data_IF_036579987391
#
_entry.id   IF_036579987391
#
_cell.length_a   1.000
_cell.length_b   1.000
_cell.length_c   1.000
_cell.angle_alpha   90.00
_cell.angle_beta   90.00
_cell.angle_gamma   90.00
#
_symmetry.space_group_name_H-M   'P 1'
#
loop_
_entity.id
_entity.type
_entity.pdbx_description
1 polymer ?
#
# COMPACT_ATOMS: atom_id res chain seq x y z
N UNK A 1 -13.50 18.83 -52.41
CA UNK A 1 -14.19 18.65 -50.90
C UNK A 1 -14.52 20.30 -50.82
N UNK A 2 -16.11 19.93 -50.47
CA UNK A 2 -17.15 21.44 -49.81
C UNK A 2 -16.06 22.16 -48.68
N UNK A 3 -16.07 23.56 -48.48
CA UNK A 3 -15.96 24.50 -47.41
C UNK A 3 -16.66 23.74 -45.90
N UNK A 4 -18.05 22.98 -45.91
CA UNK A 4 -18.60 22.33 -45.35
C UNK A 4 -17.56 20.94 -44.49
N UNK A 5 -17.30 20.34 -45.20
CA UNK A 5 -16.39 18.78 -45.38
C UNK A 5 -14.92 19.45 -44.61
N UNK A 6 -14.45 20.64 -45.27
CA UNK A 6 -13.32 20.29 -44.85
C UNK A 6 -12.99 21.42 -43.29
N UNK A 7 -14.10 21.84 -43.02
CA UNK A 7 -13.82 22.67 -41.96
C UNK A 7 -14.45 21.67 -40.38
N UNK A 8 -15.69 20.48 -40.76
CA UNK A 8 -15.72 19.75 -39.81
C UNK A 8 -14.59 18.91 -39.88
N UNK A 9 -13.75 18.14 -41.12
CA UNK A 9 -12.39 17.71 -40.84
C UNK A 9 -11.84 18.35 -40.03
N UNK A 10 -11.38 19.40 -39.81
CA UNK A 10 -10.42 20.22 -39.00
C UNK A 10 -11.21 20.45 -37.71
N UNK A 11 -12.15 20.08 -37.35
CA UNK A 11 -12.75 20.49 -35.88
C UNK A 11 -12.66 18.78 -35.47
N UNK A 12 -12.80 18.15 -36.14
CA UNK A 12 -12.82 16.43 -35.65
C UNK A 12 -11.15 15.95 -35.21
N UNK A 13 -9.89 16.59 -36.12
CA UNK A 13 -8.70 16.33 -36.10
C UNK A 13 -8.31 17.42 -34.81
N UNK A 14 -8.39 17.98 -34.41
CA UNK A 14 -7.99 19.22 -33.51
C UNK A 14 -8.44 18.58 -32.02
N UNK A 15 -9.87 18.06 -32.39
CA UNK A 15 -10.38 17.44 -31.21
C UNK A 15 -9.98 16.12 -30.82
N UNK A 16 -9.67 15.49 -31.63
CA UNK A 16 -8.75 14.21 -31.55
C UNK A 16 -7.40 14.52 -31.13
N UNK A 17 -6.52 15.56 -31.22
CA UNK A 17 -5.44 16.16 -30.66
C UNK A 17 -5.34 16.47 -29.13
N UNK A 18 -6.41 17.18 -28.93
CA UNK A 18 -6.68 17.88 -27.34
C UNK A 18 -6.60 16.84 -27.08
N UNK A 19 -7.61 15.27 -27.73
CA UNK A 19 -8.01 14.54 -26.43
C UNK A 19 -6.86 13.45 -25.93
N UNK A 20 -6.08 13.24 -27.41
CA UNK A 20 -4.78 12.43 -26.77
C UNK A 20 -3.55 13.04 -26.12
N UNK A 21 -3.22 14.48 -26.10
CA UNK A 21 -2.89 14.94 -24.99
C UNK A 21 -3.26 15.46 -24.24
N UNK A 22 -4.72 15.21 -23.92
CA UNK A 22 -5.15 15.93 -22.30
C UNK A 22 -5.29 14.29 -21.39
N UNK A 23 -5.39 13.44 -22.79
CA UNK A 23 -5.57 11.87 -21.54
C UNK A 23 -3.77 11.25 -21.50
N UNK A 24 -2.85 11.33 -22.28
CA UNK A 24 -1.60 11.60 -21.89
C UNK A 24 -1.10 12.46 -20.12
N UNK A 25 -1.34 13.34 -20.41
CA UNK A 25 -1.04 14.07 -19.01
C UNK A 25 -1.87 13.66 -17.89
N UNK A 26 -3.46 13.12 -18.05
CA UNK A 26 -4.25 13.08 -16.95
C UNK A 26 -4.26 11.36 -16.67
N UNK A 27 -3.43 10.71 -17.26
CA UNK A 27 -2.67 9.40 -17.07
C UNK A 27 -1.24 9.35 -16.22
N UNK A 28 -0.68 10.17 -16.74
CA UNK A 28 0.71 10.56 -15.81
C UNK A 28 0.43 11.18 -14.60
N UNK A 29 -0.38 12.09 -14.06
CA UNK A 29 -0.57 12.57 -13.22
C UNK A 29 -1.33 11.84 -12.55
N UNK A 30 -2.75 11.18 -12.84
CA UNK A 30 -3.16 10.35 -11.69
C UNK A 30 -2.46 8.80 -11.24
N UNK A 31 -1.50 8.55 -12.39
CA UNK A 31 -0.19 7.32 -12.15
C UNK A 31 0.27 7.71 -10.86
N UNK A 32 0.88 8.88 -10.88
CA UNK A 32 1.60 9.06 -9.68
C UNK A 32 0.68 9.61 -8.32
N UNK A 33 -0.39 10.43 -8.49
CA UNK A 33 -1.17 10.34 -7.21
C UNK A 33 -1.59 9.38 -6.54
N UNK A 34 -2.08 8.67 -7.21
CA UNK A 34 -2.20 7.32 -6.84
C UNK A 34 -1.19 6.01 -6.44
N UNK A 35 -0.23 6.31 -7.01
CA UNK A 35 1.32 5.46 -6.22
C UNK A 35 2.19 6.25 -5.23
N UNK A 36 1.67 8.02 -5.05
CA UNK A 36 1.88 8.51 -3.81
C UNK A 36 0.76 8.35 -2.50
N UNK A 37 0.12 8.54 -2.63
CA UNK A 37 -1.27 8.16 -2.05
C UNK A 37 -1.31 6.14 -1.18
N UNK A 38 -0.88 5.23 -2.44
CA UNK A 38 -0.85 4.29 -1.98
C UNK A 38 0.53 3.57 -1.05
N UNK A 39 1.61 4.64 -1.25
CA UNK A 39 2.72 4.60 -0.55
C UNK A 39 2.58 5.31 0.56
N UNK A 40 1.79 5.86 0.99
CA UNK A 40 1.24 6.94 2.28
C UNK A 40 0.18 5.60 2.62
N UNK A 41 -0.48 5.54 2.10
CA UNK A 41 -1.71 4.66 3.19
C UNK A 41 -1.25 3.00 3.33
N UNK A 42 -0.11 2.84 2.52
CA UNK A 42 1.16 1.32 2.64
C UNK A 42 1.50 1.76 3.95
N UNK A 43 2.41 2.86 3.85
CA UNK A 43 3.25 3.31 5.44
C UNK A 43 1.99 3.61 6.18
N UNK A 44 0.74 4.17 6.48
CA UNK A 44 0.45 4.08 7.79
C UNK A 44 -0.32 2.52 7.84
N UNK A 45 -0.81 1.98 6.92
CA UNK A 45 -0.58 0.37 7.43
C UNK A 45 0.15 -0.25 8.49
N UNK A 46 0.91 -0.34 7.60
CA UNK A 46 2.23 -0.66 7.98
C UNK A 46 2.96 -0.74 9.66
N UNK A 47 2.96 1.02 10.02
CA UNK A 47 3.05 1.52 10.90
C UNK A 47 1.84 1.20 12.23
N UNK A 48 0.58 0.79 11.64
CA UNK A 48 -0.94 0.50 12.60
C UNK A 48 -0.40 -0.88 12.71
N UNK A 49 0.09 -2.00 11.90
CA UNK A 49 -0.02 -3.48 12.31
C UNK A 49 1.14 -3.16 13.61
N UNK A 50 2.41 -2.64 12.92
CA UNK A 50 3.45 -2.82 14.16
C UNK A 50 2.96 -2.17 15.33
N UNK A 51 2.33 -1.02 15.42
CA UNK A 51 1.76 -0.94 16.94
C UNK A 51 1.11 -1.94 17.46
N UNK A 52 0.16 -2.19 16.96
CA UNK A 52 -0.73 -3.33 17.55
C UNK A 52 0.04 -5.11 17.51
N UNK A 53 1.17 -5.29 16.92
CA UNK A 53 2.42 -5.89 17.29
C UNK A 53 2.95 -5.96 18.67
N UNK A 54 3.28 -4.78 19.14
CA UNK A 54 4.46 -4.04 19.88
C UNK A 54 3.10 -4.24 21.40
N UNK A 55 2.22 -4.05 20.90
CA UNK A 55 1.34 -3.69 22.24
C UNK A 55 0.82 -5.17 23.06
N UNK A 56 0.56 -6.12 21.64
CA UNK A 56 0.56 -7.46 21.93
C UNK A 56 1.58 -7.91 22.95
N UNK A 57 3.36 -8.08 22.44
CA UNK A 57 4.33 -8.13 22.77
C UNK A 57 4.67 -7.55 23.89
N UNK A 58 4.14 -6.28 24.58
CA UNK A 58 3.91 -5.91 25.74
C UNK A 58 3.11 -6.58 26.50
N UNK A 59 2.08 -6.97 26.18
CA UNK A 59 1.34 -7.65 27.11
C UNK A 59 1.36 -8.93 27.74
N UNK A 60 1.81 -9.61 26.84
CA UNK A 60 2.59 -10.74 27.11
C UNK A 60 3.75 -10.71 27.80
N UNK A 61 4.84 -9.80 28.08
CA UNK A 61 5.81 -9.28 28.58
C UNK A 61 5.00 -9.10 30.40
N UNK A 62 3.95 -8.00 30.19
CA UNK A 62 3.45 -7.40 31.95
C UNK A 62 2.56 -8.84 31.83
N UNK A 63 2.24 -9.79 31.50
CA UNK A 63 1.76 -11.39 31.84
C UNK A 63 2.42 -12.04 32.37
N UNK A 64 3.13 -12.32 31.82
CA UNK A 64 4.57 -12.33 32.29
C UNK A 64 5.41 -12.00 33.69
N UNK A 65 5.15 -10.78 33.83
CA UNK A 65 5.59 -10.32 34.84
C UNK A 65 4.98 -10.38 36.06
N UNK A 66 4.07 -10.39 35.71
CA UNK A 66 2.84 -10.65 37.07
C UNK A 66 2.58 -12.14 37.42
N UNK A 67 3.16 -12.94 36.52
CA UNK A 67 3.36 -14.88 37.33
C UNK A 67 4.64 -14.43 38.08
N UNK A 68 5.78 -13.85 37.47
CA UNK A 68 6.94 -14.27 38.06
C UNK A 68 6.89 -13.33 39.54
N UNK A 69 5.50 -12.57 39.38
CA UNK A 69 5.82 -11.32 40.68
C UNK A 69 4.69 -12.16 41.57
N UNK A 70 4.22 -13.16 41.35
CA UNK A 70 3.22 -13.94 42.36
C UNK A 70 4.04 -14.82 43.65
N UNK A 71 3.19 -13.93 44.70
CA UNK A 71 3.78 -14.45 46.01
C UNK A 71 4.18 -15.77 45.61
N UNK A 72 3.43 -16.81 45.69
CA UNK A 72 3.27 -18.53 45.76
C UNK A 72 4.82 -18.71 44.95
N UNK A 73 5.01 -18.26 43.84
CA UNK A 73 5.97 -18.28 43.04
C UNK A 73 7.30 -18.17 43.20
N UNK A 74 7.41 -16.57 43.99
CA UNK A 74 8.35 -16.41 44.81
C UNK A 74 8.81 -17.40 45.77
N UNK A 75 8.34 -17.55 46.79
CA UNK A 75 8.13 -18.56 47.93
C UNK A 75 8.97 -19.60 46.89
N UNK A 76 8.11 -20.51 46.02
CA UNK A 76 9.02 -21.57 46.00
C UNK A 76 9.74 -21.82 45.10
N UNK A 77 10.29 -20.37 44.71
CA UNK A 77 11.90 -20.24 44.22
C UNK A 77 12.54 -20.43 44.65
N UNK A 78 12.40 -19.48 45.58
CA UNK A 78 13.25 -19.40 47.26
C UNK A 78 13.47 -20.64 48.10
N UNK A 79 12.61 -20.88 48.02
CA UNK A 79 12.67 -22.45 49.31
C UNK A 79 13.75 -23.38 48.38
N UNK A 80 13.27 -23.40 47.02
CA UNK A 80 14.28 -24.32 46.06
C UNK A 80 15.51 -24.50 46.00
N UNK A 81 15.27 -22.87 45.70
CA UNK A 81 16.93 -21.95 45.32
C UNK A 81 17.83 -22.29 46.52
N UNK A 82 17.39 -22.12 47.71
CA UNK A 82 18.18 -23.00 48.63
C UNK A 82 19.26 -24.06 48.44
N UNK A 83 18.77 -25.19 48.32
CA UNK A 83 19.73 -25.97 47.84
C UNK A 83 20.89 -26.49 47.01
N UNK A 84 21.16 -24.82 46.61
CA UNK A 84 22.20 -24.90 45.88
C UNK A 84 23.36 -23.42 46.20
N UNK A 85 22.31 -22.75 47.12
CA UNK A 85 22.79 -21.19 47.64
C UNK A 85 24.05 -21.97 49.06
N UNK A 86 23.67 -22.87 49.59
CA UNK A 86 25.15 -23.34 50.42
C UNK A 86 25.71 -24.36 50.12
N UNK A 87 25.69 -24.09 48.86
CA UNK A 87 27.13 -25.08 48.09
C UNK A 87 28.17 -23.97 47.33
N UNK A 88 29.46 -23.88 47.24
CA UNK A 88 30.50 -23.44 46.75
C UNK A 88 29.87 -23.35 45.19
N UNK A 89 30.66 -22.66 44.69
CA UNK A 89 30.60 -22.42 42.77
C UNK A 89 30.95 -24.00 42.03
N UNK A 90 32.35 -24.40 42.63
CA UNK A 90 32.58 -25.69 42.08
C UNK A 90 31.11 -27.09 42.33
N UNK A 91 31.19 -26.91 43.30
CA UNK A 91 29.91 -27.90 43.98
C UNK A 91 28.71 -27.88 43.19
N UNK A 92 28.35 -26.87 43.28
CA UNK A 92 26.95 -26.23 42.58
C UNK A 92 27.17 -26.80 41.29
N UNK A 93 27.98 -26.42 40.24
CA UNK A 93 27.93 -26.70 38.94
C UNK A 93 28.02 -28.21 38.54
N UNK A 94 29.16 -28.70 39.76
CA UNK A 94 28.91 -30.41 39.65
C UNK A 94 27.92 -30.80 39.77
N UNK A 95 26.82 -30.54 40.50
CA UNK A 95 25.58 -30.93 41.21
C UNK A 95 24.58 -30.36 39.91
N UNK A 96 24.33 -29.10 39.42
CA UNK A 96 23.49 -29.54 38.47
C UNK A 96 23.70 -29.90 37.36
N UNK A 97 24.87 -30.21 37.10
CA UNK A 97 25.51 -31.03 35.92
C UNK A 97 25.00 -32.66 36.09
N UNK A 98 25.04 -33.21 37.24
CA UNK A 98 24.58 -34.24 37.46
C UNK A 98 23.02 -34.46 37.47
N UNK A 99 22.29 -33.87 38.17
CA UNK A 99 20.93 -33.42 37.81
C UNK A 99 20.62 -33.21 36.22
N UNK A 100 21.35 -32.46 35.59
CA UNK A 100 21.24 -32.07 33.78
C UNK A 100 21.10 -34.15 33.04
N UNK A 101 22.64 -34.27 33.49
CA UNK A 101 23.07 -35.57 32.87
C UNK A 101 21.45 -36.51 33.25
N UNK A 102 21.07 -36.87 34.46
CA UNK A 102 19.87 -37.48 35.03
C UNK A 102 18.54 -37.50 33.92
N UNK A 103 18.42 -35.45 34.01
CA UNK A 103 17.25 -35.09 33.59
C UNK A 103 17.10 -35.39 31.75
N UNK A 104 18.39 -35.77 31.33
CA UNK A 104 18.12 -35.52 30.02
C UNK A 104 18.13 -37.41 29.42
N UNK A 105 18.48 -37.99 30.35
CA UNK A 105 18.32 -39.88 30.35
C UNK A 105 17.62 -40.27 31.01
N UNK A 106 16.88 -39.81 31.26
CA UNK A 106 15.36 -40.13 32.10
C UNK A 106 14.16 -39.85 31.21
N UNK A 107 13.84 -40.66 30.22
CA UNK A 107 12.65 -40.98 29.29
C UNK A 107 11.50 -40.82 29.76
N UNK A 108 11.29 -41.84 31.13
CA UNK A 108 9.87 -42.11 31.30
C UNK A 108 9.41 -40.67 31.89
N UNK A 109 8.18 -40.32 31.50
CA UNK A 109 7.44 -39.10 32.42
C UNK A 109 7.04 -39.32 33.36
N UNK A 110 6.59 -40.76 34.21
CA UNK A 110 6.28 -40.92 35.44
C UNK A 110 7.08 -41.40 36.30
N UNK A 111 8.96 -41.35 35.72
CA UNK A 111 9.82 -41.40 36.61
C UNK A 111 9.56 -39.99 37.80
N UNK A 112 9.69 -40.70 39.37
CA UNK A 112 9.44 -39.81 40.51
C UNK A 112 10.71 -38.83 40.13
N UNK A 113 11.81 -38.30 39.72
CA UNK A 113 12.49 -37.70 39.60
C UNK A 113 11.96 -36.46 38.22
N UNK A 114 11.37 -36.89 37.12
CA UNK A 114 10.93 -35.87 36.24
C UNK A 114 9.55 -35.52 36.76
N UNK A 115 8.50 -36.19 37.70
CA UNK A 115 7.69 -35.55 38.55
C UNK A 115 8.01 -34.76 39.35
N UNK A 116 8.74 -34.70 40.15
CA UNK A 116 9.41 -33.60 40.89
C UNK A 116 9.22 -32.37 40.37
N UNK A 117 9.42 -32.22 39.11
CA UNK A 117 9.52 -31.03 38.61
C UNK A 117 8.44 -30.52 37.87
N UNK A 118 7.66 -31.39 37.20
CA UNK A 118 6.41 -31.26 36.08
C UNK A 118 5.42 -31.32 36.70
N UNK A 119 5.03 -31.97 38.27
CA UNK A 119 3.83 -32.40 38.71
C UNK A 119 3.96 -31.51 40.06
N UNK A 120 4.86 -30.64 40.40
CA UNK A 120 5.23 -30.18 41.70
C UNK A 120 4.10 -28.90 41.43
N UNK A 121 3.54 -28.31 43.19
CA UNK A 121 2.66 -27.09 43.00
C UNK A 121 2.87 -25.81 42.64
N UNK A 122 4.53 -25.79 41.87
CA UNK A 122 4.80 -24.06 40.84
C UNK A 122 4.12 -25.02 39.55
N UNK A 123 4.34 -26.11 39.06
CA UNK A 123 4.36 -26.41 37.79
C UNK A 123 3.07 -26.76 37.74
N UNK A 124 2.02 -26.72 38.43
CA UNK A 124 0.36 -27.22 38.73
C UNK A 124 -0.33 -25.75 38.22
N UNK A 125 0.93 -24.85 38.87
CA UNK A 125 0.44 -23.50 38.94
C UNK A 125 0.07 -22.71 37.85
N UNK A 126 1.67 -23.50 36.80
CA UNK A 126 1.77 -22.72 36.17
C UNK A 126 1.10 -23.04 34.72
N UNK A 127 1.04 -24.83 34.93
CA UNK A 127 -0.27 -25.37 33.54
C UNK A 127 -1.70 -24.57 33.95
N UNK A 128 -2.71 -23.83 34.80
CA UNK A 128 -4.05 -23.30 34.86
C UNK A 128 -3.75 -22.03 34.15
N UNK A 129 -2.05 -21.43 34.21
CA UNK A 129 -2.22 -20.87 32.53
C UNK A 129 -2.80 -20.91 30.95
N UNK A 130 -2.47 -22.29 30.86
CA UNK A 130 -3.20 -22.51 29.82
C UNK A 130 -4.29 -22.92 29.44
N UNK A 131 -5.31 -22.49 30.56
CA UNK A 131 -6.57 -22.84 30.33
C UNK A 131 -7.02 -21.31 30.38
N UNK A 132 -6.25 -20.16 30.79
CA UNK A 132 -6.76 -18.92 30.93
C UNK A 132 -6.78 -18.34 28.72
N UNK A 133 -5.20 -18.63 28.42
CA UNK A 133 -5.48 -18.37 27.34
C UNK A 133 -5.54 -19.34 26.20
N UNK A 134 -5.99 -20.14 25.49
CA UNK A 134 -6.08 -21.59 25.22
C UNK A 134 -5.06 -21.21 24.00
N UNK A 135 -4.05 -22.64 23.67
CA UNK A 135 -2.80 -22.46 22.43
C UNK A 135 -1.68 -21.47 22.65
N UNK A 136 -1.92 -20.58 23.35
CA UNK A 136 -0.57 -19.18 23.64
C UNK A 136 0.84 -20.33 23.74
N UNK A 137 0.13 -20.89 25.11
CA UNK A 137 1.39 -21.59 25.69
C UNK A 137 1.63 -22.54 25.10
N UNK A 138 3.18 -23.28 24.44
CA UNK A 138 3.94 -23.99 23.96
C UNK A 138 4.40 -24.57 25.96
N UNK A 139 5.06 -23.69 26.49
CA UNK A 139 5.56 -24.43 27.77
C UNK A 139 5.96 -23.54 28.50
N UNK A 140 6.09 -23.05 30.10
CA UNK A 140 5.89 -22.43 31.05
C UNK A 140 7.04 -23.17 32.05
N UNK A 141 8.18 -22.37 32.35
CA UNK A 141 9.37 -23.05 33.49
C UNK A 141 9.87 -21.84 34.03
N UNK A 142 10.06 -22.45 35.45
CA UNK A 142 10.97 -21.36 36.05
C UNK A 142 12.49 -22.13 36.36
N UNK A 143 13.67 -21.51 36.22
CA UNK A 143 14.56 -21.67 37.37
C UNK A 143 14.88 -20.90 38.44
N UNK A 144 16.14 -21.17 39.19
CA UNK A 144 16.92 -20.49 40.08
C UNK A 144 17.53 -19.64 39.62
N UNK A 145 18.61 -18.60 40.53
CA UNK A 145 19.48 -17.36 40.45
C UNK A 145 20.67 -18.17 39.81
N UNK A 146 20.59 -19.68 39.59
CA UNK A 146 22.03 -20.45 39.48
C UNK A 146 21.68 -21.04 37.84
N UNK A 147 20.32 -21.36 37.47
CA UNK A 147 19.75 -21.75 36.29
C UNK A 147 19.62 -23.05 36.29
N UNK A 148 19.30 -23.71 37.31
CA UNK A 148 19.13 -25.05 37.79
C UNK A 148 17.28 -24.77 37.67
N UNK A 149 16.70 -26.15 37.19
CA UNK A 149 14.99 -26.10 37.31
C UNK A 149 14.38 -26.02 38.21
N UNK A 150 13.80 -25.63 38.82
CA UNK A 150 12.66 -25.38 39.86
C UNK A 150 10.90 -25.87 39.21
N UNK A 151 10.49 -25.78 38.03
CA UNK A 151 9.61 -26.03 38.09
C UNK A 151 9.20 -26.25 36.28
N UNK A 152 8.24 -26.65 35.66
CA UNK A 152 8.08 -26.72 34.31
C UNK A 152 6.52 -27.57 34.03
N UNK A 153 6.09 -27.06 33.22
CA UNK A 153 4.80 -27.54 32.50
C UNK A 153 4.57 -28.95 32.08
N UNK A 154 6.03 -28.87 31.39
CA UNK A 154 6.22 -29.93 30.84
C UNK A 154 7.45 -30.73 30.62
N UNK A 155 8.08 -31.69 30.22
CA UNK A 155 9.36 -32.42 30.63
C UNK A 155 9.95 -31.59 29.39
N UNK A 156 10.99 -30.57 29.61
CA UNK A 156 12.19 -29.90 28.89
C UNK A 156 13.29 -30.99 28.27
N UNK A 157 14.08 -30.22 27.24
CA UNK A 157 15.34 -30.77 26.80
C UNK A 157 16.60 -31.00 27.40
N UNK A 158 16.32 -30.05 28.49
CA UNK A 158 17.84 -29.84 29.55
C UNK A 158 17.34 -29.20 30.85
N UNK A 159 17.92 -29.59 31.64
CA UNK A 159 17.87 -29.64 33.20
C UNK A 159 18.45 -27.93 33.78
N UNK A 160 19.26 -27.84 33.25
CA UNK A 160 20.41 -26.70 33.55
C UNK A 160 20.41 -25.54 31.93
N UNK A 161 20.34 -24.56 32.69
CA UNK A 161 20.12 -23.51 31.92
C UNK A 161 20.99 -22.22 32.39
N UNK A 162 21.57 -22.25 33.25
CA UNK A 162 22.39 -21.02 33.68
C UNK A 162 23.40 -20.45 32.29
N UNK A 163 23.77 -21.60 31.66
CA UNK A 163 24.91 -21.07 30.38
C UNK A 163 24.17 -20.84 29.65
N UNK A 164 22.74 -20.65 29.10
CA UNK A 164 21.93 -20.21 27.57
C UNK A 164 22.09 -18.73 27.55
N UNK A 165 22.16 -18.25 26.34
CA UNK A 165 22.21 -17.13 26.21
C UNK A 165 21.08 -16.40 26.93
N UNK A 166 19.59 -16.62 26.40
CA UNK A 166 18.65 -15.90 27.08
C UNK A 166 18.62 -15.88 28.41
N UNK A 167 18.96 -16.73 29.07
CA UNK A 167 19.06 -16.89 30.38
C UNK A 167 20.22 -15.95 31.24
N UNK A 168 21.37 -15.55 30.55
CA UNK A 168 22.06 -14.92 30.65
C UNK A 168 21.75 -13.81 30.32
N UNK A 169 21.30 -13.67 29.34
CA UNK A 169 20.82 -11.89 29.13
C UNK A 169 19.73 -11.62 29.99
N UNK A 170 18.76 -12.25 30.06
CA UNK A 170 17.60 -12.13 31.61
C UNK A 170 18.24 -11.83 33.03
N UNK A 171 19.06 -12.51 33.14
CA UNK A 171 20.46 -12.57 34.29
C UNK A 171 20.51 -11.39 34.49
N UNK A 172 21.14 -10.74 33.53
CA UNK A 172 21.98 -9.72 33.17
C UNK A 172 23.00 -9.39 35.06
N UNK A 173 24.04 -10.16 35.08
CA UNK A 173 24.86 -9.67 35.90
C UNK A 173 24.09 -9.73 37.74
N UNK A 174 22.78 -10.37 37.76
CA UNK A 174 21.71 -10.24 38.64
C UNK A 174 21.06 -8.51 38.55
N UNK A 175 21.09 -7.84 37.88
CA UNK A 175 20.51 -6.91 37.52
C UNK A 175 18.73 -7.17 37.36
N UNK A 176 18.74 -8.40 36.31
CA UNK A 176 17.77 -8.31 35.87
C UNK A 176 17.09 -7.58 34.62
N UNK A 177 16.52 -8.70 33.70
CA UNK A 177 16.19 -7.86 32.34
C UNK A 177 14.92 -8.73 31.55
N UNK A 178 14.38 -8.16 30.84
CA UNK A 178 13.13 -8.62 29.92
C UNK A 178 14.00 -9.20 29.39
N UNK A 179 13.70 -10.52 28.41
CA UNK A 179 14.37 -11.01 27.35
C UNK A 179 13.02 -11.80 26.57
N UNK A 180 13.18 -11.35 24.87
CA UNK A 180 12.67 -12.12 23.97
C UNK A 180 14.02 -12.75 23.30
N UNK A 181 13.43 -14.32 23.59
CA UNK A 181 14.14 -15.43 22.89
C UNK A 181 13.44 -15.35 21.96
N UNK A 182 14.32 -15.11 20.55
CA UNK A 182 13.87 -15.04 19.12
C UNK A 182 14.39 -16.00 18.28
N UNK A 183 14.26 -17.31 18.57
CA UNK A 183 15.23 -18.69 18.32
C UNK A 183 14.71 -19.59 17.15
N UNK A 184 13.29 -19.30 17.04
CA UNK A 184 12.67 -19.80 15.86
C UNK A 184 11.96 -21.18 16.58
N UNK A 185 12.36 -22.29 15.76
CA UNK A 185 10.97 -23.70 15.87
C UNK A 185 12.29 -23.85 17.41
N UNK A 186 11.38 -24.58 18.31
CA UNK A 186 11.43 -25.32 19.57
C UNK A 186 11.16 -26.60 19.67
N UNK A 187 11.80 -27.83 19.98
CA UNK A 187 11.63 -29.26 19.77
C UNK A 187 11.02 -30.00 20.85
N UNK A 188 11.05 -29.15 22.24
CA UNK A 188 9.79 -29.87 23.45
C UNK A 188 8.68 -29.24 23.12
N UNK A 189 8.43 -28.44 22.47
CA UNK A 189 6.94 -27.46 22.22
C UNK A 189 6.53 -27.89 20.44
N UNK A 190 7.24 -27.97 19.87
CA UNK A 190 7.50 -29.01 18.33
C UNK A 190 7.12 -27.60 17.45
N UNK A 191 6.65 -27.02 17.87
CA UNK A 191 6.09 -25.41 16.85
C UNK A 191 7.21 -24.10 17.00
N UNK A 192 7.00 -23.15 16.37
CA UNK A 192 7.82 -21.88 16.16
C UNK A 192 7.11 -20.82 17.15
N UNK A 193 8.22 -20.46 18.52
CA UNK A 193 7.73 -19.79 19.40
C UNK A 193 8.58 -18.24 19.33
N UNK A 194 7.99 -18.01 20.95
CA UNK A 194 9.11 -16.84 21.25
C UNK A 194 9.25 -17.06 22.43
N UNK A 195 10.09 -17.05 22.85
CA UNK A 195 10.24 -17.12 24.24
C UNK A 195 10.21 -15.73 25.05
N UNK A 196 9.25 -15.37 25.82
CA UNK A 196 9.52 -14.47 26.76
C UNK A 196 9.87 -14.73 28.31
N UNK A 197 10.77 -14.09 28.37
CA UNK A 197 11.76 -14.06 29.69
C UNK A 197 12.09 -13.01 30.48
N UNK A 198 11.75 -13.39 31.97
CA UNK A 198 11.51 -12.18 33.08
C UNK A 198 12.03 -12.77 34.45
N UNK A 199 12.84 -11.79 34.73
CA UNK A 199 13.88 -12.26 36.19
C UNK A 199 12.41 -12.11 37.19
N UNK A 200 12.68 -13.18 38.12
CA UNK A 200 11.90 -13.26 39.72
C UNK A 200 12.65 -12.09 40.72
N UNK A 201 11.95 -11.29 41.27
CA UNK A 201 12.82 -10.53 41.84
C UNK A 201 12.32 -10.99 43.49
N UNK A 202 12.94 -10.54 44.17
CA UNK A 202 13.01 -10.55 45.42
C UNK A 202 13.83 -9.95 46.50
N UNK A 203 12.82 -8.93 47.80
CA UNK A 203 13.31 -7.42 47.63
C UNK A 203 14.79 -6.95 46.60
N UNK A 204 14.88 -6.47 45.60
CA UNK A 204 15.77 -6.04 44.82
C UNK A 204 16.36 -6.80 43.94
N UNK A 205 16.35 -8.76 44.63
CA UNK A 205 17.75 -9.25 44.11
C UNK A 205 16.89 -9.96 42.94
N UNK A 206 17.69 -10.76 41.98
CA UNK A 206 16.97 -12.04 40.79
C UNK A 206 17.11 -13.03 41.72
N UNK A 207 16.23 -13.58 42.19
CA UNK A 207 16.21 -15.64 42.73
C UNK A 207 15.90 -16.74 41.81
N UNK A 208 15.61 -15.87 40.39
CA UNK A 208 15.42 -17.16 39.67
C UNK A 208 14.67 -16.21 38.06
N UNK A 209 14.58 -17.07 37.01
CA UNK A 209 13.97 -16.74 35.93
C UNK A 209 12.49 -17.46 35.19
N UNK A 210 12.00 -16.58 35.17
CA UNK A 210 10.86 -17.21 34.46
C UNK A 210 10.67 -16.91 32.85
N UNK A 211 10.59 -18.32 32.40
CA UNK A 211 10.17 -18.54 30.65
C UNK A 211 9.19 -19.22 29.95
N UNK A 212 8.42 -18.24 29.55
CA UNK A 212 7.12 -18.72 28.94
C UNK A 212 7.62 -19.06 27.21
N UNK A 213 7.72 -20.19 26.30
CA UNK A 213 7.59 -20.40 24.93
C UNK A 213 6.21 -20.06 24.64
N UNK A 214 5.83 -19.14 23.65
CA UNK A 214 4.54 -18.51 23.09
C UNK A 214 4.78 -18.66 22.09
N UNK A 215 3.13 -19.88 21.26
CA UNK A 215 2.97 -19.78 19.69
C UNK A 215 2.30 -18.95 19.28
N UNK A 216 3.28 -18.02 19.26
CA UNK A 216 2.91 -16.09 18.79
C UNK A 216 2.50 -16.35 17.45
N UNK A 217 3.02 -16.57 16.28
CA UNK A 217 2.92 -17.00 14.89
C UNK A 217 1.22 -17.41 14.76
N UNK A 218 1.01 -17.93 15.23
CA UNK A 218 -0.44 -17.93 14.75
C UNK A 218 -1.59 -17.28 15.25
N UNK A 219 -1.47 -16.96 16.45
CA UNK A 219 -2.10 -15.86 16.60
C UNK A 219 -1.72 -14.13 15.85
N UNK A 220 -0.86 -14.29 15.71
CA UNK A 220 -0.51 -12.75 14.63
C UNK A 220 -1.08 -13.20 13.10
N UNK A 221 -0.94 -14.38 13.19
CA UNK A 221 -1.38 -15.00 11.58
C UNK A 221 -3.01 -14.73 11.77
N UNK A 222 -3.95 -14.93 12.98
CA UNK A 222 -5.30 -14.22 12.89
C UNK A 222 -5.34 -13.16 13.20
N UNK A 223 -4.51 -12.04 13.86
CA UNK A 223 -5.22 -10.89 14.32
C UNK A 223 -4.36 -10.37 12.87
N UNK A 224 -3.57 -10.36 11.87
CA UNK A 224 -3.48 -9.38 11.23
C UNK A 224 -4.20 -10.28 9.66
N UNK A 225 -4.89 -11.19 9.91
CA UNK A 225 -5.85 -11.96 8.70
C UNK A 225 -7.24 -10.84 8.46
N UNK A 226 -7.71 -10.24 9.46
CA UNK A 226 -8.44 -8.89 8.83
C UNK A 226 -8.19 -8.09 7.83
N UNK A 227 -6.74 -7.44 8.21
CA UNK A 227 -5.96 -6.48 7.15
C UNK A 227 -5.81 -7.69 5.63
N UNK A 228 -5.37 -8.98 5.85
CA UNK A 228 -5.34 -9.59 4.25
C UNK A 228 -6.34 -9.14 3.25
N UNK A 229 -7.47 -9.49 4.08
CA UNK A 229 -8.65 -9.21 2.75
C UNK A 229 -8.85 -7.93 2.24
N UNK A 230 -8.32 -6.85 3.64
CA UNK A 230 -8.57 -5.43 2.62
C UNK A 230 -7.13 -4.49 1.88
N UNK A 231 -6.30 -5.65 2.16
CA UNK A 231 -4.78 -5.36 1.35
C UNK A 231 -4.75 -6.24 -0.10
N UNK A 232 -5.36 -7.32 -0.41
CA UNK A 232 -5.81 -8.28 -1.68
C UNK A 232 -5.80 -6.86 -2.74
N UNK A 233 -5.03 -7.22 -3.87
CA UNK A 233 -3.63 -8.38 -3.92
C UNK A 233 -2.51 -7.86 -3.70
N UNK A 234 -2.45 -7.08 -2.49
CA UNK A 234 -1.33 -6.75 -1.70
C UNK A 234 -0.81 -7.89 -1.00
N UNK A 235 0.59 -7.64 -0.82
CA UNK A 235 0.89 -8.41 0.37
C UNK A 235 1.19 -7.96 1.78
N UNK A 236 0.68 -8.44 3.15
CA UNK A 236 1.56 -8.31 4.44
C UNK A 236 2.61 -9.31 4.59
N UNK A 237 3.69 -8.79 5.22
CA UNK A 237 4.79 -10.06 5.72
C UNK A 237 5.22 -9.31 7.22
N UNK A 238 5.44 -10.57 8.31
CA UNK A 238 6.61 -10.10 8.91
C UNK A 238 7.99 -10.79 8.82
N UNK A 239 9.01 -9.80 8.64
CA UNK A 239 10.21 -10.27 8.69
C UNK A 239 11.34 -9.88 9.72
N UNK A 240 12.39 -10.53 9.63
CA UNK A 240 13.63 -9.96 10.21
C UNK A 240 14.20 -9.04 9.57
N UNK A 241 15.26 -8.31 10.05
CA UNK A 241 16.07 -7.36 9.23
C UNK A 241 17.10 -8.30 8.74
N UNK A 242 17.87 -9.62 8.88
CA UNK A 242 18.29 -10.64 7.90
C UNK A 242 17.35 -11.05 6.49
N UNK A 243 15.65 -11.06 6.57
CA UNK A 243 15.19 -11.12 5.28
C UNK A 243 14.34 -12.57 5.47
N UNK A 244 14.78 -13.00 6.57
CA UNK A 244 13.94 -13.79 6.70
C UNK A 244 12.30 -13.46 7.32
N UNK A 245 11.30 -14.69 6.87
CA UNK A 245 10.03 -14.02 6.88
C UNK A 245 9.61 -14.71 8.11
N UNK A 246 9.17 -14.35 9.03
CA UNK A 246 8.37 -15.09 10.56
C UNK A 246 6.96 -15.39 9.97
N UNK A 247 6.39 -14.16 9.61
CA UNK A 247 4.65 -14.48 8.91
C UNK A 247 4.21 -13.78 7.66
N UNK A 248 3.71 -15.28 6.84
CA UNK A 248 3.03 -15.05 5.08
C UNK A 248 2.13 -15.56 5.34
N UNK A 249 0.57 -15.28 4.38
CA UNK A 249 0.21 -15.91 4.30
C UNK A 249 0.10 -17.51 3.86
N UNK A 250 -0.66 -18.32 4.20
CA UNK A 250 -0.63 -20.10 3.96
C UNK A 250 0.87 -20.68 3.80
N UNK A 251 1.85 -19.83 4.20
CA UNK A 251 3.45 -20.18 4.61
C UNK A 251 3.64 -20.29 6.31
N UNK A 252 4.57 -21.76 6.38
CA UNK A 252 5.29 -21.73 7.40
C UNK A 252 6.35 -20.58 7.95
N UNK A 253 6.27 -20.22 9.55
CA UNK A 253 7.06 -19.49 9.76
C UNK A 253 8.64 -19.92 9.28
N UNK A 254 9.47 -18.87 8.78
CA UNK A 254 11.18 -18.80 8.32
C UNK A 254 10.98 -19.28 7.19
N UNK A 255 10.62 -19.76 6.44
CA UNK A 255 10.57 -20.77 5.27
C UNK A 255 10.44 -19.71 4.21
N UNK A 256 10.31 -18.97 3.96
CA UNK A 256 10.33 -18.00 2.89
C UNK A 256 11.56 -16.47 3.29
N UNK A 257 12.24 -16.00 2.47
CA UNK A 257 12.71 -14.75 2.48
C UNK A 257 12.26 -13.44 2.22
N UNK A 258 12.52 -12.08 2.49
CA UNK A 258 12.66 -11.00 1.64
C UNK A 258 13.86 -11.09 0.16
N UNK A 259 13.42 -10.54 -0.49
CA UNK A 259 13.94 -10.35 -1.86
C UNK A 259 15.33 -9.56 -1.24
N UNK A 260 16.33 -10.10 -1.99
CA UNK A 260 18.05 -9.13 -1.09
C UNK A 260 18.39 -7.85 -1.79
N UNK A 261 17.74 -6.89 -2.38
CA UNK A 261 17.70 -6.31 -3.03
C UNK A 261 16.79 -4.68 -1.97
N UNK A 262 15.84 -5.75 -1.10
CA UNK A 262 15.14 -4.66 -0.38
C UNK A 262 15.84 -4.57 1.66
N UNK A 263 16.83 -5.52 1.75
CA UNK A 263 17.30 -5.92 3.11
C UNK A 263 18.03 -4.71 3.59
N UNK A 264 18.69 -3.97 2.67
CA UNK A 264 19.32 -2.65 2.92
C UNK A 264 18.35 -1.54 3.82
N UNK A 265 16.64 -1.72 3.38
CA UNK A 265 15.75 -0.95 3.59
C UNK A 265 15.30 -1.15 4.94
N UNK A 266 15.14 -2.67 5.32
CA UNK A 266 14.67 -3.36 6.41
C UNK A 266 15.01 -2.29 8.11
N UNK A 267 16.45 -1.90 8.01
CA UNK A 267 17.24 -1.74 9.13
C UNK A 267 17.42 -0.43 10.07
N UNK A 268 16.66 0.32 9.61
CA UNK A 268 16.67 1.62 9.94
C UNK A 268 15.90 2.80 10.26
N UNK A 269 14.28 2.89 9.55
CA UNK A 269 13.12 3.48 10.42
C UNK A 269 12.26 2.96 9.28
N UNK A 270 10.92 3.71 9.30
CA UNK A 270 9.87 3.34 8.56
C UNK A 270 10.21 3.77 7.28
N UNK A 271 10.01 3.09 6.11
CA UNK A 271 10.85 3.09 4.69
C UNK A 271 9.67 2.90 3.80
N UNK A 272 9.42 3.65 2.76
CA UNK A 272 8.39 3.25 1.34
C UNK A 272 8.87 3.54 0.58
N UNK A 273 9.11 3.05 -0.75
CA UNK A 273 9.68 3.16 -2.16
C UNK A 273 9.17 2.28 -3.58
N UNK A 274 9.51 2.29 -4.75
CA UNK A 274 9.58 1.43 -5.93
C UNK A 274 10.43 0.71 -6.05
N UNK A 275 10.17 -0.80 -6.28
CA UNK A 275 11.11 -1.64 -6.58
C UNK A 275 10.73 -2.50 -7.58
N UNK A 276 11.50 -3.18 -8.49
CA UNK A 276 11.61 -4.09 -9.11
C UNK A 276 11.56 -5.25 -8.90
N UNK A 277 10.44 -6.37 -8.77
CA UNK A 277 10.68 -7.68 -8.32
C UNK A 277 11.53 -8.82 -9.47
N UNK A 278 11.68 -10.13 -8.88
CA UNK A 278 12.78 -10.65 -10.05
C UNK A 278 11.95 -10.97 -10.98
N UNK A 279 10.82 -10.51 -11.31
CA UNK A 279 10.18 -10.95 -12.48
C UNK A 279 9.98 -9.37 -13.55
N UNK A 280 10.72 -8.76 -12.70
CA UNK A 280 10.79 -6.84 -13.55
C UNK A 280 9.36 -6.39 -13.30
N UNK A 281 8.56 -6.98 -12.42
CA UNK A 281 7.26 -6.00 -12.11
C UNK A 281 7.60 -5.07 -10.99
N UNK A 282 7.04 -4.07 -11.35
CA UNK A 282 7.13 -2.82 -10.75
C UNK A 282 6.32 -3.03 -9.21
N UNK A 283 6.26 -2.60 -7.95
CA UNK A 283 6.31 -3.37 -7.06
C UNK A 283 6.40 -1.94 -6.00
N UNK A 284 5.59 -1.56 -5.19
CA UNK A 284 5.58 -0.65 -3.94
C UNK A 284 5.39 -0.98 -2.66
N UNK A 285 6.65 -0.59 -1.85
CA UNK A 285 7.05 -1.55 -1.00
C UNK A 285 7.16 -0.73 0.21
N UNK A 286 6.33 -0.77 1.35
CA UNK A 286 6.35 -0.33 2.46
C UNK A 286 6.59 -1.07 3.63
N UNK A 287 7.67 -0.51 4.70
CA UNK A 287 8.09 -1.34 6.22
C UNK A 287 8.24 -0.68 7.37
N UNK A 288 7.74 -1.18 8.04
CA UNK A 288 7.76 -0.44 9.54
C UNK A 288 8.15 -1.29 10.51
N UNK A 289 9.11 -0.85 11.77
CA UNK A 289 9.61 -1.85 12.69
C UNK A 289 8.75 -1.94 13.96
N UNK A 290 8.97 -2.99 14.62
CA UNK A 290 7.74 -3.30 15.75
C UNK A 290 9.05 -3.44 16.72
N UNK A 291 8.72 -1.93 17.36
CA UNK A 291 10.41 -1.26 18.33
C UNK A 291 10.47 -1.99 19.51
N UNK A 292 9.75 -3.08 20.18
CA UNK A 292 10.16 -4.51 21.45
C UNK A 292 11.32 -4.96 20.90
N UNK A 293 11.64 -5.23 19.51
CA UNK A 293 12.24 -6.30 18.79
C UNK A 293 13.63 -5.24 18.82
N UNK A 294 13.94 -4.18 19.35
CA UNK A 294 14.73 -3.47 19.18
C UNK A 294 15.56 -2.96 19.88
N UNK A 295 16.91 -3.89 20.36
CA UNK A 295 17.89 -4.00 21.32
C UNK A 295 18.27 -2.05 22.31
N UNK A 296 17.38 -1.48 21.71
CA UNK A 296 17.78 0.49 22.20
C UNK A 296 16.89 0.35 23.48
N UNK A 297 15.47 -0.44 23.36
CA UNK A 297 14.69 -0.64 24.80
C UNK A 297 15.32 -1.18 25.70
N UNK A 298 13.88 -1.08 26.68
CA UNK A 298 13.87 -1.80 28.27
C UNK A 298 13.93 -3.47 28.11
N UNK A 299 14.36 -3.50 27.16
CA UNK A 299 14.01 -4.91 26.72
C UNK A 299 14.84 -5.86 25.72
N UNK A 300 15.74 -6.85 26.22
CA UNK A 300 16.82 -7.39 25.39
C UNK A 300 15.85 -8.36 24.31
N UNK A 301 16.72 -8.52 23.24
CA UNK A 301 15.81 -8.97 22.35
C UNK A 301 17.01 -10.01 21.22
N UNK A 302 16.75 -11.22 20.64
CA UNK A 302 17.17 -12.04 20.18
C UNK A 302 17.97 -13.29 21.00
N UNK A 303 18.87 -14.25 19.95
CA UNK A 303 19.50 -15.31 20.81
C UNK A 303 20.27 -15.96 19.57
N UNK A 304 21.43 -16.47 19.43
CA UNK A 304 22.49 -16.92 18.69
C UNK A 304 22.36 -18.16 18.17
N UNK A 305 22.95 -18.68 17.29
CA UNK A 305 22.41 -20.11 16.84
C UNK A 305 23.43 -21.32 17.71
N UNK A 306 22.84 -22.65 17.80
CA UNK A 306 23.25 -23.51 18.27
C UNK A 306 23.39 -23.83 19.60
N UNK A 307 21.91 -24.36 19.91
CA UNK A 307 21.08 -25.09 21.57
C UNK A 307 20.99 -26.41 20.46
N UNK A 308 20.93 -27.18 21.78
CA UNK A 308 20.82 -28.63 21.78
C UNK A 308 19.54 -28.82 20.93
N UNK A 309 18.28 -27.81 21.12
CA UNK A 309 16.88 -27.78 21.12
C UNK A 309 16.34 -26.77 20.27
N UNK A 310 17.00 -25.44 19.60
CA UNK A 310 16.35 -25.12 18.48
C UNK A 310 17.00 -24.51 17.30
N UNK A 311 16.50 -24.28 16.37
CA UNK A 311 17.50 -24.50 14.98
C UNK A 311 16.70 -22.60 14.06
N UNK A 312 17.41 -21.86 13.28
CA UNK A 312 17.23 -20.64 13.08
C UNK A 312 17.05 -19.70 14.30
N UNK A 313 17.93 -19.42 14.67
CA UNK A 313 18.57 -18.15 16.19
C UNK A 313 18.32 -16.75 14.94
N UNK A 314 18.18 -15.84 16.16
CA UNK A 314 17.96 -14.47 15.95
C UNK A 314 19.33 -13.91 16.46
N UNK A 315 20.19 -12.91 15.36
CA UNK A 315 21.31 -12.36 16.20
C UNK A 315 21.30 -11.03 16.71
N UNK A 316 19.84 -10.69 16.56
CA UNK A 316 19.78 -9.08 17.23
C UNK A 316 18.96 -8.58 15.82
N UNK A 317 18.24 -9.11 15.33
CA UNK A 317 17.71 -8.71 13.43
C UNK A 317 16.18 -8.72 13.78
N UNK A 318 15.80 -7.18 14.08
CA UNK A 318 14.96 -6.41 14.49
C UNK A 318 13.33 -7.08 13.55
N UNK A 319 12.15 -7.48 13.86
CA UNK A 319 11.28 -7.49 13.01
C UNK A 319 10.46 -6.35 12.40
N UNK A 320 9.99 -6.37 11.55
CA UNK A 320 9.19 -5.62 10.74
C UNK A 320 8.04 -5.85 10.23
N UNK A 321 7.09 -5.15 10.15
CA UNK A 321 5.94 -5.60 8.71
C UNK A 321 6.22 -5.23 8.09
N UNK A 322 6.19 -5.42 6.63
CA UNK A 322 6.53 -5.27 5.53
C UNK A 322 5.23 -5.44 4.81
N UNK A 323 4.63 -4.26 3.44
CA UNK A 323 3.56 -4.34 2.75
C UNK A 323 4.39 -4.23 1.47
N UNK A 324 4.12 -5.30 0.61
CA UNK A 324 4.17 -5.20 -0.92
C UNK A 324 2.71 -5.00 -1.97
N UNK A 325 2.79 -4.20 -2.66
CA UNK A 325 2.11 -4.16 -3.60
C UNK A 325 2.17 -4.03 -5.13
N UNK A 326 1.80 -5.27 -6.05
CA UNK A 326 1.83 -5.01 -7.49
C UNK A 326 1.41 -3.30 -7.97
N UNK A 327 2.18 -2.46 -8.48
CA UNK A 327 1.98 -1.41 -9.40
C UNK A 327 1.13 -1.27 -10.26
N UNK A 328 1.01 -2.91 -11.23
CA UNK A 328 -0.02 -3.01 -12.21
C UNK A 328 -1.54 -2.58 -11.41
N UNK A 329 -1.74 -2.89 -10.52
CA UNK A 329 -3.28 -2.81 -9.87
C UNK A 329 -3.67 -1.42 -10.01
N UNK A 330 -2.53 -0.59 -9.28
CA UNK A 330 -2.65 1.01 -10.17
C UNK A 330 -2.78 1.17 -11.47
N UNK A 331 -1.85 1.13 -12.54
CA UNK A 331 -2.18 0.75 -14.00
C UNK A 331 -2.98 0.39 -13.96
N UNK A 332 -4.00 -0.55 -13.82
CA UNK A 332 -5.98 -1.58 -14.23
C UNK A 332 -6.45 -0.23 -13.78
N UNK A 333 -6.65 0.52 -12.56
CA UNK A 333 -7.21 2.06 -12.26
C UNK A 333 -7.22 2.99 -12.56
N UNK A 334 -5.56 3.68 -13.57
CA UNK A 334 -5.59 4.17 -14.39
C UNK A 334 -5.95 3.80 -15.82
N UNK A 335 -5.95 2.72 -16.58
CA UNK A 335 -6.34 2.38 -17.17
C UNK A 335 -8.10 2.26 -17.77
N UNK A 336 -8.68 2.14 -16.44
CA UNK A 336 -10.51 2.57 -16.28
C UNK A 336 -10.97 4.15 -16.39
N UNK A 337 -10.06 5.03 -15.91
CA UNK A 337 -9.90 6.03 -15.63
C UNK A 337 -9.73 6.64 -17.37
N UNK A 338 -8.83 6.77 -18.14
CA UNK A 338 -8.42 6.66 -19.22
C UNK A 338 -9.76 6.26 -20.40
N UNK A 339 -10.18 4.45 -20.21
CA UNK A 339 -11.11 4.08 -20.86
C UNK A 339 -12.81 5.36 -20.86
N UNK A 340 -12.84 5.54 -19.12
CA UNK A 340 -13.99 6.38 -18.76
C UNK A 340 -13.64 7.80 -20.19
N UNK A 341 -12.53 8.17 -19.86
CA UNK A 341 -12.28 10.18 -19.90
C UNK A 341 -12.63 10.14 -21.76
N UNK A 342 -11.99 8.59 -22.47
CA UNK A 342 -11.75 8.65 -23.92
C UNK A 342 -13.17 8.36 -24.13
N UNK A 343 -14.07 7.93 -23.49
CA UNK A 343 -15.48 7.60 -24.03
C UNK A 343 -16.39 8.68 -23.46
N UNK A 344 -15.99 9.95 -23.02
CA UNK A 344 -16.74 10.96 -22.85
C UNK A 344 -15.98 11.82 -23.63
N UNK A 345 -14.82 11.79 -23.78
CA UNK A 345 -14.25 12.65 -25.19
C UNK A 345 -14.57 12.72 -26.66
N UNK A 346 -14.70 11.56 -26.63
CA UNK A 346 -15.48 10.74 -28.09
C UNK A 346 -16.42 11.20 -28.28
N UNK A 347 -17.92 11.15 -27.31
CA UNK A 347 -18.93 11.77 -26.99
C UNK A 347 -19.17 13.21 -27.44
N UNK A 348 -18.34 13.62 -26.77
CA UNK A 348 -18.02 15.49 -27.10
C UNK A 348 -17.54 15.62 -28.52
N UNK A 349 -17.09 15.05 -29.15
CA UNK A 349 -16.27 15.05 -30.36
C UNK A 349 -17.76 14.82 -31.17
N UNK A 350 -18.16 13.92 -31.34
CA UNK A 350 -19.50 13.84 -31.84
C UNK A 350 -20.35 14.78 -31.48
N UNK A 351 -21.01 14.94 -30.28
CA UNK A 351 -21.35 15.86 -30.45
C UNK A 351 -21.05 17.86 -30.81
N UNK A 352 -19.99 18.06 -30.88
CA UNK A 352 -19.34 19.13 -31.63
C UNK A 352 -19.47 19.07 -32.84
N UNK A 353 -19.23 17.93 -33.65
CA UNK A 353 -18.90 17.66 -35.25
C UNK A 353 -20.33 17.63 -35.39
N UNK A 354 -21.53 17.08 -34.81
CA UNK A 354 -22.87 17.19 -35.39
C UNK A 354 -23.31 18.37 -35.43
N UNK A 355 -23.15 19.44 -34.29
CA UNK A 355 -23.39 20.93 -34.14
C UNK A 355 -22.65 21.24 -35.27
N UNK A 356 -21.41 21.32 -35.16
CA UNK A 356 -20.66 22.22 -36.70
C UNK A 356 -21.44 21.55 -37.80
N UNK A 357 -21.48 20.48 -38.02
CA UNK A 357 -22.87 20.32 -39.67
C UNK A 357 -23.85 20.67 -39.48
N UNK A 358 -24.40 20.82 -38.38
CA UNK A 358 -25.79 21.97 -38.58
C UNK A 358 -25.61 23.35 -38.80
N UNK A 359 -24.94 23.68 -37.98
CA UNK A 359 -24.41 25.28 -38.02
C UNK A 359 -23.47 25.96 -39.69
N UNK A 360 -22.80 25.47 -40.01
CA UNK A 360 -21.71 25.19 -40.63
C UNK A 360 -23.27 25.04 -42.31
N UNK A 361 -23.91 24.25 -41.89
CA UNK A 361 -24.94 23.92 -43.30
C UNK A 361 -25.68 24.96 -43.10
N UNK A 362 -25.98 25.41 -42.26
CA UNK A 362 -26.94 26.94 -42.33
C UNK A 362 -26.49 28.11 -42.69
N UNK A 363 -24.96 28.54 -42.14
CA UNK A 363 -24.36 30.03 -42.69
C UNK A 363 -23.82 29.39 -44.43
N UNK A 364 -23.20 28.13 -44.81
CA UNK A 364 -22.66 28.08 -46.62
C UNK A 364 -24.05 27.70 -47.14
N UNK A 365 -25.34 27.75 -46.82
CA UNK A 365 -26.54 27.82 -47.65
C UNK A 365 -26.73 29.31 -47.79
N UNK A 366 -27.26 29.95 -47.49
CA UNK A 366 -27.29 31.55 -47.54
C UNK A 366 -26.01 32.04 -47.83
N UNK A 367 -24.61 31.39 -47.94
CA UNK A 367 -23.44 32.29 -48.68
C UNK A 367 -23.51 31.86 -49.81
N UNK A 368 -24.47 30.04 -50.24
CA UNK A 368 -24.25 29.89 -51.77
C UNK A 368 -25.77 30.76 -52.36
N UNK A 369 -26.91 30.67 -51.54
CA UNK A 369 -27.60 31.92 -52.76
C UNK A 369 -27.35 33.03 -52.39
N UNK A 370 -26.13 33.82 -52.23
CA UNK A 370 -25.54 35.03 -52.25
C UNK A 370 -24.58 34.94 -53.85
N UNK A 371 -23.94 33.87 -53.40
CA UNK A 371 -23.10 33.58 -55.27
C UNK A 371 -23.81 33.39 -56.10
N UNK A 372 -24.78 32.20 -55.82
CA UNK A 372 -25.84 32.04 -57.01
C UNK A 372 -26.70 33.32 -57.45
N UNK A 373 -27.69 34.25 -56.56
CA UNK A 373 -28.21 35.41 -57.24
C UNK A 373 -26.55 35.85 -58.31
N UNK A 374 -25.13 36.36 -57.30
CA UNK A 374 -24.69 37.20 -57.91
C UNK A 374 -24.10 36.83 -59.59
N UNK A 375 -24.27 35.04 -59.88
CA UNK A 375 -24.22 34.62 -61.30
C UNK A 375 -25.26 34.73 -62.21
N UNK A 376 -26.51 35.00 -61.25
CA UNK A 376 -28.19 34.91 -62.75
C UNK A 376 -28.41 36.66 -62.86
N UNK A 377 -27.95 37.41 -61.48
CA UNK A 377 -27.94 38.56 -62.28
C UNK A 377 -27.31 39.36 -63.82
N UNK A 378 -28.23 39.16 -64.43
CA UNK A 378 -28.26 40.10 -65.70
C UNK A 378 -28.05 41.75 -65.93
N UNK A 379 -27.55 42.29 -66.51
CA UNK A 379 -27.78 44.09 -67.01
C UNK A 379 -29.15 43.68 -67.55
N UNK A 380 -29.67 43.00 -68.00
CA UNK A 380 -31.26 42.72 -68.91
C UNK A 380 -32.37 42.47 -68.18
N UNK A 381 -32.55 42.28 -66.40
CA UNK A 381 -33.23 41.82 -65.23
C UNK A 381 -32.57 41.88 -64.29
N UNK A 382 -32.98 43.29 -63.57
CA UNK A 382 -32.66 43.83 -62.39
C UNK A 382 -33.50 44.14 -61.56
N UNK A 383 -34.79 43.50 -61.81
CA UNK A 383 -35.62 42.95 -61.19
C UNK A 383 -35.88 42.47 -59.92
N UNK A 384 -34.92 41.57 -59.82
CA UNK A 384 -34.52 40.30 -58.87
C UNK A 384 -34.09 40.49 -57.39
N UNK A 385 -34.41 40.39 -56.29
CA UNK A 385 -33.71 40.80 -55.11
C UNK A 385 -33.19 39.47 -53.85
N UNK A 386 -32.49 39.73 -53.42
CA UNK A 386 -31.48 38.60 -52.62
C UNK A 386 -32.84 38.62 -51.22
N UNK A 387 -33.40 37.13 -50.87
CA UNK A 387 -34.02 37.34 -49.84
C UNK A 387 -33.30 36.44 -48.68
N UNK A 388 -32.54 36.60 -48.03
CA UNK A 388 -31.67 36.16 -46.82
C UNK A 388 -32.28 37.14 -45.62
N UNK A 389 -32.68 36.52 -44.96
CA UNK A 389 -33.45 36.89 -43.59
C UNK A 389 -32.85 36.46 -42.57
N UNK A 390 -31.48 37.30 -42.48
CA UNK A 390 -30.42 36.72 -41.04
C UNK A 390 -30.26 37.74 -40.76
N UNK A 391 -30.01 37.91 -38.87
CA UNK A 391 -30.00 39.38 -38.39
C UNK A 391 -28.00 39.35 -38.30
N UNK A 392 -27.65 38.59 -39.36
CA UNK A 392 -26.00 38.67 -38.98
C UNK A 392 -25.15 39.46 -40.20
N UNK A 393 -23.79 39.42 -40.19
CA UNK A 393 -22.71 40.46 -41.37
C UNK A 393 -23.43 39.73 -42.84
N UNK A 394 -23.53 38.49 -42.81
CA UNK A 394 -24.83 37.66 -44.12
C UNK A 394 -25.82 38.39 -44.83
N UNK A 395 -26.84 39.09 -43.41
CA UNK A 395 -28.14 39.69 -43.94
C UNK A 395 -27.69 41.32 -44.15
N UNK A 396 -26.47 41.92 -43.77
CA UNK A 396 -26.30 42.86 -44.38
C UNK A 396 -25.32 43.15 -45.44
N UNK A 397 -24.83 42.03 -45.91
CA UNK A 397 -24.23 41.95 -47.31
C UNK A 397 -25.47 41.69 -47.94
N UNK A 398 -26.19 41.17 -47.79
CA UNK A 398 -28.05 40.47 -49.02
C UNK A 398 -28.49 41.78 -49.01
N UNK A 399 -28.12 42.90 -47.94
CA UNK A 399 -29.08 43.88 -47.77
C UNK A 399 -28.33 45.47 -48.62
N UNK A 400 -27.01 45.10 -48.74
CA UNK A 400 -25.90 46.19 -49.28
C UNK A 400 -25.87 46.22 -50.76
N UNK A 401 -26.34 44.00 -51.44
CA UNK A 401 -26.25 43.80 -52.74
C UNK A 401 -27.53 44.30 -53.29
N UNK A 402 -29.13 44.04 -53.16
CA UNK A 402 -29.97 44.86 -53.23
C UNK A 402 -30.18 45.97 -53.35
N UNK A 403 -29.34 46.80 -52.37
CA UNK A 403 -29.10 48.50 -52.52
C UNK A 403 -28.15 48.81 -53.96
N UNK A 404 -26.84 47.97 -53.98
CA UNK A 404 -26.05 48.28 -55.50
C UNK A 404 -27.03 47.77 -56.40
N UNK A 405 -28.05 47.24 -56.68
CA UNK A 405 -28.81 46.57 -57.64
C UNK A 405 -29.99 47.89 -58.31
N UNK A 406 -30.14 48.42 -56.97
CA UNK A 406 -31.69 49.07 -57.29
C UNK A 406 -30.47 50.88 -57.75
N UNK A 407 -29.19 50.93 -57.29
CA UNK A 407 -28.61 51.96 -58.19
C UNK A 407 -28.14 51.72 -59.64
N UNK A 408 -28.17 50.39 -59.66
CA UNK A 408 -27.78 49.84 -60.95
C UNK A 408 -29.01 49.97 -62.17
N UNK A 409 -30.04 49.77 -61.82
CA UNK A 409 -31.12 49.59 -62.23
C UNK A 409 -31.45 51.57 -62.65
N UNK A 410 -31.54 51.89 -61.85
CA UNK A 410 -31.46 54.00 -62.03
C UNK A 410 -30.49 54.05 -62.92
N UNK A 411 -29.15 53.88 -62.80
CA UNK A 411 -28.19 54.45 -64.02
C UNK A 411 -28.49 53.73 -65.44
N UNK A 412 -29.26 53.07 -65.24
CA UNK A 412 -29.57 52.02 -66.75
C UNK A 412 -31.21 52.97 -67.38
N UNK A 413 -31.70 52.98 -66.71
CA UNK A 413 -33.03 53.73 -66.45
C UNK A 413 -32.67 55.16 -67.13
N UNK A 414 -31.63 56.28 -66.35
CA UNK A 414 -31.29 57.21 -66.67
C UNK A 414 -30.36 57.29 -67.42
N UNK A 415 -29.65 56.04 -68.28
CA UNK A 415 -28.96 56.21 -69.29
C UNK A 415 -30.07 56.03 -70.85
N UNK A 416 -31.16 55.12 -70.36
CA UNK A 416 -31.94 55.18 -71.37
C UNK A 416 -32.72 56.29 -71.51
N UNK A 417 -32.94 56.82 -70.62
CA UNK A 417 -33.93 58.26 -70.89
C UNK A 417 -32.82 59.33 -71.57
N UNK A 418 -31.59 59.44 -71.16
CA UNK A 418 -30.79 60.27 -71.61
C UNK A 418 -30.46 59.91 -73.24
N UNK A 419 -29.83 58.87 -73.64
CA UNK A 419 -30.11 57.99 -74.97
C UNK A 419 -31.18 58.53 -75.59
N UNK A 420 -32.70 58.44 -75.27
CA UNK A 420 -33.99 58.78 -75.87
C UNK A 420 -33.64 60.40 -76.01
N UNK A 421 -33.43 60.94 -75.05
CA UNK A 421 -33.40 62.74 -75.41
C UNK A 421 -32.33 63.32 -76.16
N UNK A 422 -31.65 62.55 -76.36
CA UNK A 422 -30.60 62.63 -77.41
C UNK A 422 -31.13 62.24 -78.79
N UNK A 423 -31.40 61.43 -79.03
CA UNK A 423 -32.30 60.95 -80.15
C UNK A 423 -33.29 61.56 -80.71
N UNK A 424 -34.12 62.47 -79.83
CA UNK A 424 -35.38 63.34 -79.85
C UNK A 424 -34.34 64.70 -80.07
N UNK A 425 -33.46 65.08 -79.78
CA UNK A 425 -32.27 66.29 -80.56
C UNK A 425 -32.00 66.07 -81.76
N UNK A 426 -31.37 64.79 -82.02
CA UNK A 426 -31.32 64.64 -82.53
C UNK A 426 -32.22 64.71 -83.95
N UNK A 427 -33.68 64.06 -83.96
CA UNK A 427 -34.81 64.44 -84.54
C UNK A 427 -34.86 65.78 -85.09
N UNK A 428 -35.30 66.56 -83.75
CA UNK A 428 -35.67 67.92 -83.85
C UNK A 428 -34.57 68.65 -84.97
N UNK A 429 -33.35 68.80 -84.69
CA UNK A 429 -32.43 69.24 -85.80
C UNK A 429 -32.11 68.59 -86.77
N UNK A 430 -32.29 67.43 -87.35
CA UNK A 430 -32.82 67.10 -88.70
C UNK A 430 -34.16 67.59 -89.16
N UNK A 431 -35.21 68.04 -88.17
CA UNK A 431 -36.10 68.54 -88.98
C UNK A 431 -36.11 69.83 -89.32
N UNK A 432 -35.36 70.69 -88.17
CA UNK A 432 -34.78 72.31 -88.44
C UNK A 432 -33.59 72.09 -89.86
N UNK A 433 -33.09 71.35 -90.01
CA UNK A 433 -31.83 70.91 -91.08
C UNK A 433 -33.36 71.33 -92.32
N UNK A 434 -34.41 70.41 -92.65
CA UNK A 434 -35.00 70.85 -93.59
C UNK A 434 -35.90 71.68 -93.78
N UNK A 435 -36.32 72.58 -93.08
CA UNK A 435 -36.52 74.01 -92.80
C UNK A 435 -35.86 75.42 -93.45
N UNK A 436 -34.81 74.65 -93.40
CA UNK A 436 -33.38 75.72 -93.98
C UNK A 436 -33.44 75.40 -95.19
#
# INVERSE_FOLDING_TARGET
MSLRSKLTYIVVILGIVAIMISTYFMAGYNRRILIDDTLENNKAISSAISISIDNYLSELVNTTKTLASTPFIKEYVRENGRRFESLNQEDRDIRIGELNEKWVTTNDLNDTFIQDYISNPAAKYLREQFKVIPNLYGEIFITDRYGGLVASTTKLTTFSHGYKEWWLASYNDGKGEVFFDDRGYDSSVGDFVLGVVVPIYDDGEVIGILKSNMKIFSLFNETIKDYYSLYEPGLIRIARTDGKVLLEPDKQPLSTRIEEGLLSDIGKDMESKIYRDENDGEMLFSASPIKSTIRSTDIGFGGSHESIDHIRGNAGDNWMVILTTPAAIIDQKVLKLIKEFLLIGFLCIGFIAIFTLFFVRKITRNIIKLVDFTKEVDWRNLDRRIEVRTDDEIGALANSFNDMIVRLNRMMVSRMELMEEIDRRIEAEKKLQRLS
#
